data_IF_424127400621
#
_entry.id   IF_424127400621
#
_cell.length_a   1.000
_cell.length_b   1.000
_cell.length_c   1.000
_cell.angle_alpha   90.00
_cell.angle_beta   90.00
_cell.angle_gamma   90.00
#
_symmetry.space_group_name_H-M   'P 1'
#
loop_
_entity.id
_entity.type
_entity.pdbx_description
1 polymer ?
#
# COMPACT_ATOMS: atom_id res chain seq x y z
N UNK A 1 -27.05 -11.92 -3.85
CA UNK A 1 -26.87 -11.07 -2.74
C UNK A 1 -26.10 -11.46 -1.97
N UNK A 2 -24.52 -11.44 -1.31
CA UNK A 2 -24.28 -12.02 -0.19
C UNK A 2 -24.14 -11.11 1.21
N UNK A 3 -24.60 -11.01 1.83
CA UNK A 3 -24.27 -10.54 3.23
C UNK A 3 -22.62 -10.54 3.33
N UNK A 4 -21.68 -9.37 2.95
CA UNK A 4 -20.54 -9.80 3.95
C UNK A 4 -20.84 -9.23 5.23
N UNK A 5 -21.08 -9.81 6.00
CA UNK A 5 -20.72 -9.66 7.58
C UNK A 5 -19.37 -9.27 7.82
N UNK A 6 -19.05 -8.43 8.09
CA UNK A 6 -17.53 -8.25 8.32
C UNK A 6 -17.54 -8.58 9.83
N UNK A 7 -16.71 -9.36 10.38
CA UNK A 7 -16.49 -9.80 11.71
C UNK A 7 -15.74 -8.59 12.06
N UNK A 8 -15.58 -8.41 13.71
CA UNK A 8 -14.96 -7.62 14.99
C UNK A 8 -13.22 -7.63 14.30
N UNK A 9 -13.04 -8.85 13.86
CA UNK A 9 -11.58 -9.20 13.64
C UNK A 9 -11.05 -8.60 12.39
N UNK A 10 -11.83 -8.40 11.67
CA UNK A 10 -11.55 -8.07 10.17
C UNK A 10 -11.60 -6.08 10.71
N UNK A 11 -12.20 -5.63 11.30
CA UNK A 11 -12.57 -4.36 11.36
C UNK A 11 -11.31 -3.34 12.18
N UNK A 12 -11.03 -4.72 13.21
CA UNK A 12 -9.88 -4.43 13.82
C UNK A 12 -8.65 -4.65 12.92
N UNK A 13 -8.05 -5.37 12.51
CA UNK A 13 -7.14 -6.13 11.53
C UNK A 13 -7.32 -3.93 10.63
N UNK A 14 -8.24 -3.69 9.80
CA UNK A 14 -7.94 -2.19 9.33
C UNK A 14 -7.56 -1.12 10.05
N UNK A 15 -8.29 -0.98 11.57
CA UNK A 15 -7.99 0.04 12.56
C UNK A 15 -6.73 -0.09 13.17
N UNK A 16 -6.20 -1.09 13.18
CA UNK A 16 -4.69 -1.39 13.98
C UNK A 16 -3.81 -1.38 13.11
N UNK A 17 -3.96 -1.96 11.31
CA UNK A 17 -2.94 -1.34 10.30
C UNK A 17 -3.04 0.19 10.33
N UNK A 18 -4.08 1.16 10.13
CA UNK A 18 -4.15 2.53 9.88
C UNK A 18 -3.21 3.15 11.20
N UNK A 19 -3.14 2.38 12.02
CA UNK A 19 -2.43 2.85 13.48
C UNK A 19 -0.79 3.01 13.48
N UNK A 20 -0.72 1.77 12.99
CA UNK A 20 0.80 1.32 12.53
C UNK A 20 1.30 2.28 11.63
N UNK A 21 0.85 2.27 9.93
CA UNK A 21 0.58 3.19 9.09
C UNK A 21 1.37 4.30 9.66
N UNK A 22 -0.04 5.46 10.39
CA UNK A 22 0.52 6.18 10.91
C UNK A 22 1.55 6.70 12.02
N UNK A 23 1.76 5.63 12.49
CA UNK A 23 2.95 5.52 13.38
C UNK A 23 2.59 5.91 15.20
N UNK A 24 0.99 5.87 15.17
CA UNK A 24 0.48 5.91 16.63
C UNK A 24 0.90 4.31 17.44
N UNK A 25 0.94 3.38 16.73
CA UNK A 25 1.03 2.32 17.46
C UNK A 25 3.08 2.25 17.05
N UNK A 26 3.83 2.29 17.81
CA UNK A 26 5.16 2.40 17.93
C UNK A 26 6.04 1.04 17.24
N UNK A 27 7.09 1.04 16.49
CA UNK A 27 7.81 0.41 16.06
C UNK A 27 8.79 0.13 16.98
N UNK A 28 9.47 0.63 18.04
CA UNK A 28 10.33 0.56 19.23
C UNK A 28 9.96 -0.37 19.76
N UNK A 29 8.74 -0.32 20.30
CA UNK A 29 8.04 -1.59 22.09
C UNK A 29 7.07 -2.64 20.97
N UNK A 30 6.88 -3.64 21.72
CA UNK A 30 6.23 -4.00 21.82
C UNK A 30 4.73 -3.71 21.70
N UNK A 31 4.01 -4.58 20.99
CA UNK A 31 2.31 -3.83 21.16
C UNK A 31 1.51 -4.36 22.36
N UNK A 32 1.53 -3.61 22.82
CA UNK A 32 0.74 -4.03 24.48
C UNK A 32 -0.92 -4.13 24.37
N UNK A 33 -1.07 -5.56 24.03
CA UNK A 33 -1.83 -5.91 23.37
C UNK A 33 -3.08 -5.53 24.74
N UNK A 34 -3.04 -5.36 25.76
CA UNK A 34 -3.75 -5.23 26.66
C UNK A 34 -4.35 -3.71 27.52
N UNK A 35 -3.26 -2.85 26.85
CA UNK A 35 -3.55 -1.67 26.56
C UNK A 35 -4.51 -1.48 25.28
N UNK A 36 -4.30 -1.72 24.23
CA UNK A 36 -4.45 -1.59 23.12
C UNK A 36 -6.47 -2.19 23.27
N UNK A 37 -6.23 -3.32 23.57
CA UNK A 37 -7.65 -3.76 23.95
C UNK A 37 -8.44 -2.96 24.66
N UNK A 38 -7.99 -2.53 25.55
CA UNK A 38 -8.75 -1.92 26.74
C UNK A 38 -9.43 -0.43 25.82
N UNK A 39 -8.40 0.14 25.30
CA UNK A 39 -8.32 1.32 24.98
C UNK A 39 -9.62 1.01 23.54
N UNK A 40 -8.99 0.25 23.08
CA UNK A 40 -10.29 -0.11 22.07
C UNK A 40 -11.74 -0.82 22.56
N UNK A 41 -11.71 -1.06 23.24
CA UNK A 41 -13.26 -1.71 24.15
C UNK A 41 -13.36 -2.73 23.73
N UNK A 42 -12.26 -3.61 23.21
CA UNK A 42 -12.50 -5.18 22.86
C UNK A 42 -11.65 -6.29 23.71
N UNK A 43 -12.41 -7.28 23.71
CA UNK A 43 -11.40 -8.62 24.13
C UNK A 43 -10.01 -8.49 23.35
N UNK A 44 -8.88 -9.44 24.11
CA UNK A 44 -7.80 -9.99 23.45
C UNK A 44 -7.75 -10.33 22.29
N UNK A 45 -8.83 -11.69 22.67
CA UNK A 45 -9.15 -12.84 21.59
C UNK A 45 -9.14 -12.38 20.28
N UNK A 46 -10.41 -11.29 19.74
CA UNK A 46 -10.63 -10.60 18.44
C UNK A 46 -9.38 -9.72 17.92
N UNK A 47 -8.48 -8.91 19.07
CA UNK A 47 -7.08 -8.26 18.67
C UNK A 47 -5.88 -9.11 18.49
N UNK A 48 -6.18 -10.36 19.39
CA UNK A 48 -4.82 -11.64 18.46
C UNK A 48 -4.87 -12.02 17.36
N UNK A 49 -6.08 -11.91 17.01
CA UNK A 49 -6.37 -12.40 15.71
C UNK A 49 -6.18 -11.63 14.40
N UNK A 50 -6.34 -10.30 14.80
CA UNK A 50 -6.05 -8.92 14.07
C UNK A 50 -5.08 -9.11 13.91
N UNK A 51 -3.99 -9.06 14.82
CA UNK A 51 -2.29 -8.99 14.93
C UNK A 51 -1.67 -10.25 14.08
N UNK A 52 -2.32 -11.89 14.26
CA UNK A 52 -1.74 -12.23 13.24
C UNK A 52 -2.06 -12.82 11.88
N UNK A 53 -3.00 -11.84 11.37
CA UNK A 53 -3.77 -11.52 10.10
C UNK A 53 -2.58 -10.43 9.64
N UNK A 54 -2.27 -8.97 10.73
CA UNK A 54 -1.24 -8.22 10.40
C UNK A 54 -0.14 -8.77 10.29
N UNK A 55 0.27 -10.00 10.79
CA UNK A 55 1.69 -10.83 10.71
C UNK A 55 1.75 -10.98 9.27
N UNK A 56 0.84 -11.89 8.90
CA UNK A 56 0.44 -12.91 7.81
C UNK A 56 0.98 -11.26 6.86
N UNK A 57 0.57 -10.16 6.93
CA UNK A 57 0.82 -9.06 5.59
C UNK A 57 1.53 -8.43 5.53
N UNK A 58 2.87 -9.15 6.69
CA UNK A 58 4.00 -8.32 6.89
C UNK A 58 4.32 -7.05 7.67
N UNK A 59 3.22 -6.59 8.35
CA UNK A 59 3.55 -5.48 9.84
C UNK A 59 3.54 -5.60 10.76
N UNK A 60 2.77 -6.46 11.17
CA UNK A 60 4.25 -7.04 12.75
C UNK A 60 4.75 -8.55 12.31
N UNK A 61 5.45 -8.64 13.67
CA UNK A 61 6.03 -9.49 13.91
C UNK A 61 5.68 -10.49 15.08
N UNK A 62 5.61 -11.61 15.49
CA UNK A 62 5.81 -12.78 16.56
C UNK A 62 6.88 -12.80 17.25
N UNK A 63 7.17 -12.38 18.37
CA UNK A 63 9.04 -12.82 19.27
C UNK A 63 8.03 -13.95 20.29
N UNK A 64 8.92 -14.98 21.03
CA UNK A 64 8.32 -15.76 21.62
C UNK A 64 8.73 -15.42 23.08
N UNK A 65 7.66 -15.20 23.85
CA UNK A 65 7.48 -14.25 25.16
C UNK A 65 7.35 -12.96 25.49
N UNK A 66 7.65 -12.24 24.30
CA UNK A 66 7.59 -10.91 24.10
C UNK A 66 6.75 -10.21 23.58
N UNK A 67 5.30 -10.55 22.44
CA UNK A 67 4.27 -10.48 21.89
C UNK A 67 4.50 -10.18 20.19
N UNK A 68 3.76 -8.63 19.80
CA UNK A 68 3.88 -8.85 18.86
C UNK A 68 4.81 -7.42 18.46
N UNK A 69 5.41 -7.30 17.26
CA UNK A 69 5.96 -5.99 17.42
C UNK A 69 5.91 -5.40 15.69
N UNK A 70 5.76 -3.76 15.53
CA UNK A 70 6.18 -3.46 14.18
C UNK A 70 7.19 -4.15 13.72
N UNK A 71 7.01 -4.01 12.44
CA UNK A 71 7.89 -4.88 11.32
C UNK A 71 8.78 -3.54 11.40
N UNK A 72 10.56 -3.32 11.20
CA UNK A 72 11.17 -1.82 10.73
C UNK A 72 10.82 -1.56 9.37
N UNK A 73 11.32 -1.23 8.70
CA UNK A 73 11.47 -0.24 7.63
C UNK A 73 13.09 -1.20 7.45
N UNK A 74 13.30 -1.76 6.26
CA UNK A 74 14.32 -2.26 5.42
C UNK A 74 14.64 -2.43 4.52
N UNK A 75 15.87 -1.71 4.09
CA UNK A 75 16.23 -0.94 2.91
C UNK A 75 16.32 -2.88 1.85
N UNK A 76 16.68 -3.38 2.36
CA UNK A 76 17.12 -4.82 1.66
C UNK A 76 15.45 -5.94 1.39
N UNK A 77 14.36 -5.48 1.89
CA UNK A 77 13.09 -5.72 1.44
C UNK A 77 12.43 -4.76 1.14
N UNK A 78 12.76 -3.44 1.07
CA UNK A 78 12.68 -2.45 -0.32
C UNK A 78 12.71 -2.68 -1.51
N UNK A 79 14.32 -3.37 -1.52
CA UNK A 79 14.92 -3.58 -2.69
C UNK A 79 14.31 -4.68 -3.30
N UNK A 80 13.74 -5.62 -2.81
CA UNK A 80 13.19 -7.08 -3.10
C UNK A 80 11.94 -6.57 -3.60
N UNK A 81 10.93 -6.13 -2.56
CA UNK A 81 9.95 -5.69 -2.98
C UNK A 81 9.30 -4.99 -4.42
N UNK A 82 9.99 -3.87 -4.44
CA UNK A 82 10.11 -2.51 -5.72
C UNK A 82 11.24 -3.62 -6.69
N UNK A 83 11.65 -4.28 -6.66
CA UNK A 83 12.03 -5.01 -7.62
C UNK A 83 11.32 -6.01 -7.97
N UNK A 84 10.65 -6.68 -7.86
CA UNK A 84 9.26 -7.45 -8.05
C UNK A 84 8.47 -6.77 -8.69
N UNK A 85 7.83 -5.72 -8.21
CA UNK A 85 6.95 -4.49 -8.63
C UNK A 85 7.34 -4.23 -10.01
N UNK A 86 8.89 -3.71 -10.28
CA UNK A 86 9.08 -3.70 -11.67
C UNK A 86 9.23 -4.53 -12.24
N UNK A 87 9.46 -6.03 -12.02
CA UNK A 87 9.20 -6.97 -12.66
C UNK A 87 7.87 -7.02 -13.23
N UNK A 88 6.64 -7.05 -12.90
CA UNK A 88 5.61 -7.24 -12.76
C UNK A 88 4.03 -5.88 -13.12
N UNK A 89 4.46 -5.21 -12.70
CA UNK A 89 3.45 -3.88 -12.59
C UNK A 89 3.55 -3.26 -13.64
N UNK A 90 4.65 -3.22 -14.27
CA UNK A 90 4.60 -2.17 -15.90
C UNK A 90 3.58 -3.13 -16.93
N UNK A 91 3.63 -4.53 -17.09
CA UNK A 91 3.19 -5.37 -18.13
C UNK A 91 1.39 -5.69 -17.56
N UNK A 92 1.47 -5.99 -16.12
CA UNK A 92 -0.27 -5.89 -15.41
C UNK A 92 -0.47 -4.86 -15.68
N UNK A 93 -0.54 -2.98 -15.85
CA UNK A 93 -0.64 -2.24 -15.83
C UNK A 93 -0.84 -1.91 -17.21
N UNK A 94 -0.28 -2.30 -17.89
CA UNK A 94 -0.41 -1.93 -19.39
C UNK A 94 -1.68 -3.02 -20.52
N UNK A 95 -1.58 -4.24 -19.68
CA UNK A 95 -2.44 -4.91 -20.09
C UNK A 95 -4.16 -5.05 -19.77
N UNK A 96 -3.65 -4.15 -18.47
CA UNK A 96 -5.69 -3.61 -17.87
C UNK A 96 -5.93 -2.83 -18.42
N UNK A 97 -5.08 -1.40 -18.78
CA UNK A 97 -5.46 -0.22 -19.87
C UNK A 97 -5.91 -1.10 -20.98
N UNK A 98 -5.90 -1.98 -22.21
CA UNK A 98 -6.28 -3.09 -22.93
C UNK A 98 -7.72 -3.37 -22.57
N UNK A 99 -7.53 -3.84 -21.14
CA UNK A 99 -9.00 -4.88 -20.90
C UNK A 99 -9.92 -4.07 -19.86
N UNK A 100 -9.80 -3.00 -19.98
CA UNK A 100 -10.68 -1.88 -18.52
C UNK A 100 -12.03 -1.69 -19.48
N UNK A 101 -13.10 -1.50 -18.50
CA UNK A 101 -14.35 -1.49 -18.90
C UNK A 101 -14.34 -0.07 -18.53
N UNK A 102 -15.87 0.78 -19.20
CA UNK A 102 -15.74 2.36 -18.60
C UNK A 102 -16.12 2.42 -17.03
N UNK A 103 -16.21 1.07 -16.43
CA UNK A 103 -16.81 1.31 -15.15
C UNK A 103 -15.03 1.33 -14.20
N UNK A 104 -14.05 0.19 -15.03
CA UNK A 104 -13.00 0.49 -14.29
C UNK A 104 -11.95 1.90 -14.54
N UNK A 105 -12.05 2.53 -15.58
CA UNK A 105 -12.21 3.89 -16.15
C UNK A 105 -12.49 5.23 -14.94
N UNK A 106 -13.64 4.52 -14.75
CA UNK A 106 -14.54 5.94 -13.19
C UNK A 106 -14.13 5.27 -12.31
N UNK A 107 -13.78 4.01 -11.80
CA UNK A 107 -12.66 3.88 -10.41
C UNK A 107 -11.53 4.31 -10.24
N UNK A 108 -10.71 4.14 -11.23
CA UNK A 108 -9.54 4.90 -11.41
C UNK A 108 -9.29 6.06 -11.49
N UNK A 109 -10.18 7.19 -12.11
CA UNK A 109 -10.20 8.49 -11.80
C UNK A 109 -10.28 8.83 -10.21
N UNK A 110 -11.42 8.16 -9.71
CA UNK A 110 -12.37 8.32 -8.14
C UNK A 110 -11.09 8.25 -7.42
N UNK A 111 -10.44 6.99 -7.75
CA UNK A 111 -9.20 6.73 -6.69
C UNK A 111 -7.68 7.99 -6.68
N UNK A 112 -7.44 8.42 -8.07
CA UNK A 112 -6.67 9.15 -8.21
C UNK A 112 -7.52 11.17 -7.37
N UNK A 113 -8.62 11.08 -7.66
CA UNK A 113 -9.05 12.10 -7.12
C UNK A 113 -9.16 11.88 -5.92
N UNK A 114 -9.96 11.13 -5.39
CA UNK A 114 -9.76 11.10 -3.68
C UNK A 114 -8.37 11.13 -3.40
N UNK A 115 -6.60 10.23 -3.95
CA UNK A 115 -5.84 10.71 -3.39
C UNK A 115 -5.19 12.17 -3.59
N UNK A 116 -5.63 12.68 -4.71
CA UNK A 116 -5.05 14.28 -4.72
C UNK A 116 -5.49 15.17 -3.48
N UNK A 117 -6.94 14.91 -3.19
CA UNK A 117 -7.59 15.48 -1.84
C UNK A 117 -6.61 15.03 -0.86
N UNK A 118 -6.38 14.08 -0.56
CA UNK A 118 -5.92 13.72 0.78
C UNK A 118 -4.82 14.31 0.94
N UNK A 119 -4.00 14.37 -0.02
CA UNK A 119 -2.34 14.70 -0.29
C UNK A 119 -2.58 16.03 0.04
N UNK A 120 -3.67 16.87 -0.55
CA UNK A 120 -3.50 18.20 -0.40
C UNK A 120 -3.75 18.75 0.80
N UNK A 121 -4.80 18.09 1.98
CA UNK A 121 -4.99 18.50 3.13
C UNK A 121 -4.27 17.93 3.83
N UNK A 122 -2.76 17.65 3.68
CA UNK A 122 -2.05 16.52 4.11
C UNK A 122 -2.30 15.64 5.54
N UNK A 123 -3.68 14.97 4.75
CA UNK A 123 -4.22 14.02 5.12
C UNK A 123 -4.10 12.43 5.91
N UNK A 124 -4.31 11.87 7.22
CA UNK A 124 -3.28 10.66 7.34
C UNK A 124 -3.56 9.66 6.47
N UNK A 125 -2.82 8.96 6.07
CA UNK A 125 -2.91 7.65 5.33
C UNK A 125 -2.84 7.64 3.79
N UNK A 126 -2.73 8.52 3.19
CA UNK A 126 -1.67 8.78 1.80
C UNK A 126 -1.28 7.44 1.23
N UNK A 127 -0.78 6.62 1.87
CA UNK A 127 -0.43 5.51 1.48
C UNK A 127 -1.38 4.01 1.10
N UNK A 128 -2.18 4.48 1.68
CA UNK A 128 -3.57 3.20 1.35
C UNK A 128 -4.29 4.04 -0.19
N UNK A 129 -4.37 5.33 -0.28
CA UNK A 129 -5.40 5.95 -1.14
C UNK A 129 -4.17 5.81 -2.36
N UNK A 130 -3.19 6.24 -2.16
CA UNK A 130 -1.43 5.51 -3.59
C UNK A 130 -1.87 4.08 -3.78
N UNK A 131 -1.74 3.25 -2.70
CA UNK A 131 -2.34 1.61 -3.10
C UNK A 131 -3.65 1.52 -3.65
N UNK A 132 -4.70 2.24 -3.51
CA UNK A 132 -6.13 2.13 -4.39
C UNK A 132 -5.64 2.14 -5.91
N UNK A 133 -5.22 3.55 -6.08
CA UNK A 133 -5.10 4.15 -7.15
C UNK A 133 -4.30 2.93 -8.05
N UNK A 134 -2.91 3.22 -7.32
CA UNK A 134 -2.47 1.73 -8.23
C UNK A 134 -2.87 0.14 -8.74
N UNK A 135 -3.92 0.07 -7.48
CA UNK A 135 -4.30 -1.48 -7.68
C UNK A 135 -5.77 -0.81 -8.69
N UNK A 136 -6.57 0.15 -8.76
CA UNK A 136 -7.59 0.60 -9.83
C UNK A 136 -6.68 0.24 -11.13
N UNK A 137 -5.14 0.63 -11.61
CA UNK A 137 -4.84 1.16 -12.82
C UNK A 137 -4.75 -0.89 -13.11
N UNK A 138 -4.01 -1.91 -12.38
CA UNK A 138 -3.23 -3.17 -12.61
C UNK A 138 -4.11 -4.13 -12.60
N UNK A 139 -5.60 -3.88 -11.58
CA UNK A 139 -6.68 -4.85 -11.32
C UNK A 139 -7.54 -5.42 -12.88
N UNK A 140 -7.82 -4.50 -13.44
CA UNK A 140 -8.05 -4.85 -14.68
C UNK A 140 -7.55 -6.11 -15.88
N UNK A 141 -6.37 -6.20 -14.95
CA UNK A 141 -5.68 -6.89 -16.59
C UNK A 141 -5.67 -8.68 -16.43
N UNK A 142 -6.97 -9.25 -15.89
CA UNK A 142 -7.40 -10.60 -15.90
C UNK A 142 -6.38 -11.78 -15.65
N UNK A 143 -5.31 -11.30 -14.67
CA UNK A 143 -4.55 -12.22 -14.47
C UNK A 143 -4.30 -12.42 -12.85
N UNK A 144 -5.69 -13.33 -12.41
CA UNK A 144 -5.89 -13.52 -10.91
C UNK A 144 -4.25 -14.28 -10.27
N UNK A 145 -3.23 -14.79 -10.22
CA UNK A 145 -2.05 -14.86 -9.54
C UNK A 145 -1.43 -13.75 -9.62
N UNK A 146 -1.31 -13.08 -10.89
CA UNK A 146 -0.35 -11.73 -11.39
C UNK A 146 -1.13 -10.29 -9.38
N UNK A 147 -2.57 -10.60 -10.02
CA UNK A 147 -2.88 -9.41 -8.98
C UNK A 147 -2.81 -10.16 -7.87
N UNK A 148 -2.87 -11.55 -7.25
CA UNK A 148 -2.98 -11.63 -6.12
C UNK A 148 -1.22 -11.06 -5.60
N UNK A 149 -0.38 -11.56 -6.06
CA UNK A 149 0.66 -11.08 -5.65
C UNK A 149 1.36 -9.57 -6.06
N UNK A 150 0.57 -8.79 -6.94
CA UNK A 150 1.03 -7.34 -6.62
C UNK A 150 0.18 -6.74 -5.55
N UNK A 151 -1.09 -7.01 -5.16
CA UNK A 151 -1.68 -6.32 -3.92
C UNK A 151 -0.53 -6.80 -2.67
N UNK A 152 -0.49 -8.14 -2.43
CA UNK A 152 0.60 -8.41 -1.73
C UNK A 152 2.06 -7.29 -1.58
N UNK A 153 1.96 -7.22 -2.85
CA UNK A 153 3.30 -6.37 -2.47
C UNK A 153 3.34 -4.74 -2.95
N UNK A 154 2.00 -4.32 -2.90
CA UNK A 154 1.74 -3.16 -2.40
C UNK A 154 1.18 -2.83 -0.91
N UNK A 155 0.76 -3.89 -0.28
CA UNK A 155 0.67 -3.71 1.30
C UNK A 155 1.88 -3.66 1.94
N UNK A 156 2.77 -4.30 1.54
CA UNK A 156 4.59 -4.47 1.85
C UNK A 156 4.88 -3.23 1.92
N UNK A 157 4.64 -2.54 0.38
CA UNK A 157 5.21 -1.12 -0.20
C UNK A 157 4.50 0.14 0.54
N UNK A 158 3.09 0.13 1.27
CA UNK A 158 2.77 0.71 1.56
C UNK A 158 3.68 1.89 2.74
N UNK A 159 4.04 1.29 3.43
CA UNK A 159 5.01 1.89 4.66
C UNK A 159 6.27 2.48 4.15
N UNK A 160 6.59 1.93 3.27
CA UNK A 160 8.09 2.65 2.17
C UNK A 160 7.75 3.96 1.76
N UNK A 161 6.21 3.97 1.44
CA UNK A 161 5.39 5.30 0.69
C UNK A 161 5.63 6.28 1.43
N UNK A 162 5.17 5.76 3.05
CA UNK A 162 5.24 6.90 3.49
C UNK A 162 6.36 8.07 3.79
N UNK A 163 7.61 7.05 4.04
CA UNK A 163 9.04 7.71 4.16
C UNK A 163 9.49 8.24 3.08
N UNK A 164 9.21 7.68 1.75
CA UNK A 164 9.57 8.49 0.44
C UNK A 164 9.00 9.57 0.53
N UNK A 165 7.52 9.89 0.52
CA UNK A 165 7.42 11.39 0.40
C UNK A 165 7.18 12.47 1.53
N UNK A 166 7.89 11.76 2.81
CA UNK A 166 8.49 12.40 3.82
C UNK A 166 9.36 13.71 3.10
N UNK A 167 10.07 13.94 1.97
CA UNK A 167 11.09 15.01 1.70
C UNK A 167 10.13 16.01 1.07
N UNK A 168 10.72 17.11 1.29
CA UNK A 168 9.96 18.36 0.80
C UNK A 168 9.80 18.28 -1.19
N UNK A 169 8.25 18.06 -1.78
CA UNK A 169 8.39 17.92 -3.57
C UNK A 169 8.33 16.92 -3.78
N UNK A 170 8.14 15.34 -2.77
CA UNK A 170 8.62 14.69 -3.21
C UNK A 170 6.94 13.78 -3.70
N UNK A 171 5.96 14.41 -2.73
CA UNK A 171 4.63 14.57 -3.32
C UNK A 171 3.67 15.31 -4.33
N UNK A 172 4.10 16.06 -4.86
CA UNK A 172 3.99 17.51 -5.92
C UNK A 172 4.50 16.10 -7.24
N UNK A 173 5.82 15.88 -7.24
CA UNK A 173 5.90 14.69 -7.83
C UNK A 173 5.36 14.17 -8.43
N UNK A 174 4.79 12.67 -7.26
CA UNK A 174 4.04 11.62 -7.18
C UNK A 174 2.95 11.86 -7.70
N UNK A 175 2.37 13.00 -7.66
CA UNK A 175 0.81 13.14 -7.70
C UNK A 175 1.08 13.73 -9.57
N UNK A 176 2.30 14.52 -9.74
CA UNK A 176 2.13 14.53 -11.57
C UNK A 176 2.50 13.66 -12.02
N UNK A 177 2.98 12.25 -11.41
CA UNK A 177 3.43 10.98 -12.14
C UNK A 177 2.58 10.30 -12.51
N UNK A 178 1.17 9.96 -11.37
CA UNK A 178 0.08 9.50 -11.37
C UNK A 178 -0.82 9.94 -12.33
N UNK A 179 -1.08 11.72 -12.56
CA UNK A 179 -2.02 12.30 -13.87
C UNK A 179 -1.43 11.92 -15.16
N UNK A 180 -0.22 11.45 -15.07
CA UNK A 180 0.46 11.43 -16.54
C UNK A 180 0.19 9.64 -16.79
N UNK A 181 0.41 8.49 -15.41
CA UNK A 181 -0.31 7.42 -15.77
C UNK A 181 -1.46 7.75 -16.17
N UNK A 182 -2.60 7.93 -15.25
CA UNK A 182 -3.87 8.08 -15.44
C UNK A 182 -4.05 8.31 -17.15
N UNK A 183 -3.66 9.43 -17.60
CA UNK A 183 -3.93 9.87 -19.05
C UNK A 183 -3.74 8.83 -19.96
N UNK A 184 -2.44 8.13 -19.84
CA UNK A 184 -2.00 7.40 -20.44
C UNK A 184 -2.44 6.08 -20.66
N UNK A 185 -3.07 5.76 -19.29
CA UNK A 185 -4.36 4.30 -18.68
C UNK A 185 -5.44 4.41 -19.78
N UNK A 186 -6.13 5.38 -19.66
CA UNK A 186 -7.50 6.43 -20.12
C UNK A 186 -7.10 6.25 -21.72
N UNK A 187 -6.41 6.83 -22.31
CA UNK A 187 -5.60 6.68 -23.97
C UNK A 187 -5.59 5.17 -24.27
N UNK A 188 -5.52 4.20 -23.59
CA UNK A 188 -4.82 2.67 -23.77
C UNK A 188 -3.62 2.83 -24.55
N UNK A 189 -3.06 3.36 -23.88
CA UNK A 189 -1.20 3.65 -24.62
C UNK A 189 -0.38 2.59 -24.11
N UNK A 190 -0.09 1.14 -24.01
CA UNK A 190 0.36 0.45 -23.27
C UNK A 190 1.72 0.41 -23.47
N UNK A 191 2.16 1.03 -24.23
CA UNK A 191 3.68 1.28 -24.59
C UNK A 191 4.15 2.03 -23.45
N UNK A 192 3.16 3.60 -23.18
CA UNK A 192 3.77 4.56 -22.63
C UNK A 192 4.02 4.40 -21.09
N UNK A 193 2.51 3.25 -20.64
CA UNK A 193 2.24 3.07 -19.65
C UNK A 193 3.23 2.18 -18.93
N UNK A 194 3.93 1.51 -19.97
CA UNK A 194 4.74 0.43 -19.03
C UNK A 194 6.28 1.29 -18.72
N UNK A 195 6.73 2.20 -19.55
CA UNK A 195 7.55 2.61 -19.17
C UNK A 195 7.75 4.05 -18.39
N UNK A 196 5.96 4.53 -17.99
CA UNK A 196 6.19 5.45 -16.47
C UNK A 196 5.26 4.65 -15.49
N UNK A 197 5.14 3.42 -15.49
CA UNK A 197 4.55 2.80 -14.42
C UNK A 197 6.53 1.88 -13.83
N UNK A 198 7.14 1.78 -14.58
CA UNK A 198 8.72 0.74 -14.57
C UNK A 198 9.60 2.44 -14.36
N UNK A 199 9.48 3.42 -14.70
CA UNK A 199 9.99 4.49 -14.31
C UNK A 199 9.73 5.40 -13.09
N UNK A 200 8.15 5.64 -12.58
CA UNK A 200 7.91 5.37 -11.78
C UNK A 200 8.42 4.47 -10.30
N UNK A 201 8.45 3.24 -10.41
CA UNK A 201 8.67 2.65 -9.43
C UNK A 201 9.92 2.48 -8.48
N UNK A 202 11.13 2.72 -10.10
CA UNK A 202 12.25 2.94 -9.95
C UNK A 202 13.03 4.44 -9.13
N UNK A 203 12.27 5.23 -9.68
CA UNK A 203 12.54 6.75 -8.91
C UNK A 203 12.26 6.39 -7.89
N UNK A 204 10.95 5.89 -7.47
CA UNK A 204 10.98 5.50 -5.56
C UNK A 204 11.70 4.91 -4.83
N UNK A 205 12.29 3.80 -5.50
CA UNK A 205 13.03 2.96 -4.84
C UNK A 205 14.42 3.77 -5.08
N UNK A 206 14.73 4.40 -5.90
CA UNK A 206 16.40 5.17 -5.93
C UNK A 206 16.29 6.16 -4.95
N UNK A 207 15.13 6.09 -4.47
CA UNK A 207 14.73 7.73 -3.59
C UNK A 207 14.91 6.39 -2.29
N UNK A 208 14.21 5.26 -2.09
CA UNK A 208 14.52 5.12 -0.77
C UNK A 208 15.46 4.19 -0.99
N UNK A 209 16.31 4.23 -1.71
CA UNK A 209 18.02 3.83 -1.14
C UNK A 209 18.54 4.58 -0.54
N UNK A 210 18.45 6.01 -0.74
CA UNK A 210 19.13 6.95 -0.07
C UNK A 210 18.83 7.15 1.61
N UNK A 211 17.66 7.14 1.77
CA UNK A 211 16.70 7.32 2.87
C UNK A 211 17.11 6.66 3.76
N UNK A 212 16.74 4.84 3.70
CA UNK A 212 17.17 3.91 4.35
C UNK A 212 18.76 3.41 4.11
N UNK A 213 18.90 3.99 5.32
CA UNK A 213 20.64 3.88 5.66
C UNK A 213 20.60 2.24 6.39
N UNK A 214 21.08 1.03 5.53
CA UNK A 214 21.07 -0.11 6.08
C UNK A 214 22.60 -0.48 7.44
N UNK A 215 22.22 -0.38 8.88
CA UNK A 215 22.79 -0.57 10.00
C UNK A 215 23.89 -1.67 9.36
#
# INVERSE_FOLDING_TARGET
MSLIIRNLSDQLVDLVRERILSGVVSSEHAIRQDALAAELGVSKIPLREALARLEEEGLVRSQANRGFFVRSLSASEAQEVYELRIKLEPDATARAALLATEADHSHAIETLDTLDHVTDEHGDGVGAFNRAFHRALFRPCGQPVTITILERLQVLSERYVRVHLEPLGRDERANEEHHQLLEAWLARDADKISVLVDAHIRKTLDDLRQQLVDD
#
